data_IF_938007485551
#
_entry.id   IF_938007485551
#
_cell.length_a   1.000
_cell.length_b   1.000
_cell.length_c   1.000
_cell.angle_alpha   90.00
_cell.angle_beta   90.00
_cell.angle_gamma   90.00
#
_symmetry.space_group_name_H-M   'P 1'
#
loop_
_entity.id
_entity.type
_entity.pdbx_description
1 polymer ?
#
# COMPACT_ATOMS: atom_id res chain seq x y z
N UNK A 1 -12.17 -38.74 24.64
CA UNK A 1 -11.46 -37.02 24.07
C UNK A 1 -9.93 -37.57 23.70
N UNK A 2 -9.59 -38.38 23.82
CA UNK A 2 -8.28 -38.12 23.13
C UNK A 2 -7.89 -38.58 21.75
N UNK A 3 -9.28 -39.41 20.74
CA UNK A 3 -9.39 -39.35 19.75
C UNK A 3 -9.64 -37.77 18.95
N UNK A 4 -10.72 -37.44 19.60
CA UNK A 4 -10.56 -35.83 19.10
C UNK A 4 -9.90 -34.77 18.96
N UNK A 5 -8.73 -34.91 20.23
CA UNK A 5 -7.75 -33.77 20.00
C UNK A 5 -6.46 -34.44 19.03
N UNK A 6 -6.46 -35.29 18.33
CA UNK A 6 -5.42 -36.29 17.68
C UNK A 6 -6.33 -35.36 16.00
N UNK A 7 -7.29 -35.43 16.14
CA UNK A 7 -8.18 -35.12 14.92
C UNK A 7 -7.94 -33.57 14.66
N UNK A 8 -8.45 -32.73 15.60
CA UNK A 8 -8.05 -31.26 15.42
C UNK A 8 -6.45 -30.78 14.93
N UNK A 9 -4.99 -31.83 15.91
CA UNK A 9 -4.29 -31.65 15.70
C UNK A 9 -3.65 -31.84 14.60
N UNK A 10 -3.99 -32.60 13.71
CA UNK A 10 -3.68 -33.14 12.41
C UNK A 10 -4.01 -32.30 11.06
N UNK A 11 -5.70 -31.58 11.64
CA UNK A 11 -6.05 -30.62 10.44
C UNK A 11 -5.95 -29.37 10.84
N UNK A 12 -5.38 -28.37 11.95
CA UNK A 12 -4.55 -27.70 11.79
C UNK A 12 -2.74 -27.83 11.72
N UNK A 13 -2.28 -29.02 11.75
CA UNK A 13 -1.00 -29.23 10.83
C UNK A 13 -1.12 -29.23 9.55
N UNK A 14 -2.17 -29.72 8.65
CA UNK A 14 -2.16 -29.75 7.30
C UNK A 14 -3.01 -28.31 6.48
N UNK A 15 -4.01 -27.73 7.34
CA UNK A 15 -3.85 -26.31 7.29
C UNK A 15 -2.85 -25.35 7.10
N UNK A 16 -1.47 -25.35 7.96
CA UNK A 16 -0.57 -24.64 7.89
C UNK A 16 0.60 -24.62 7.11
N UNK A 17 0.17 -26.01 6.24
CA UNK A 17 1.43 -27.02 5.21
C UNK A 17 0.92 -25.88 4.19
N UNK A 18 -0.87 -26.33 4.44
CA UNK A 18 -1.55 -25.93 2.69
C UNK A 18 -1.12 -24.82 2.47
N UNK A 19 -0.76 -23.37 3.71
CA UNK A 19 -1.27 -22.48 3.85
C UNK A 19 0.40 -21.29 3.17
N UNK A 20 1.33 -22.06 3.59
CA UNK A 20 2.66 -22.27 3.53
C UNK A 20 3.80 -22.44 2.52
N UNK A 21 2.46 -23.80 1.84
CA UNK A 21 2.92 -24.36 0.12
C UNK A 21 2.42 -23.27 -0.83
N UNK A 22 1.19 -22.48 -0.77
CA UNK A 22 0.83 -21.26 -1.11
C UNK A 22 1.25 -19.77 -1.68
N UNK A 23 2.13 -19.99 -0.52
CA UNK A 23 2.73 -18.73 -0.65
C UNK A 23 4.06 -19.04 -1.52
N UNK A 24 5.05 -20.43 -1.28
CA UNK A 24 5.91 -20.59 -2.64
C UNK A 24 5.40 -20.34 -4.16
N UNK A 25 4.03 -20.85 -3.96
CA UNK A 25 3.39 -21.04 -5.29
C UNK A 25 3.22 -19.71 -6.10
N UNK A 26 2.41 -18.66 -5.26
CA UNK A 26 2.36 -17.02 -5.36
C UNK A 26 3.58 -16.51 -5.97
N UNK A 27 4.87 -16.88 -5.45
CA UNK A 27 6.01 -16.24 -6.40
C UNK A 27 6.21 -17.09 -8.09
N UNK A 28 5.49 -18.42 -8.30
CA UNK A 28 6.51 -18.82 -9.10
C UNK A 28 5.10 -19.07 -10.42
N UNK A 29 4.13 -18.10 -10.47
CA UNK A 29 3.46 -18.04 -11.49
C UNK A 29 3.33 -16.55 -12.60
N UNK A 30 4.12 -16.49 -13.02
CA UNK A 30 4.63 -15.63 -14.00
C UNK A 30 3.83 -16.07 -15.46
N UNK A 31 2.70 -15.69 -15.32
CA UNK A 31 1.40 -16.07 -16.26
C UNK A 31 2.59 -15.50 -17.94
N UNK A 32 2.88 -17.01 -18.48
CA UNK A 32 2.80 -16.62 -19.93
C UNK A 32 1.73 -16.09 -20.68
N UNK A 33 1.74 -14.91 -20.99
CA UNK A 33 0.89 -13.92 -21.86
C UNK A 33 1.63 -14.06 -23.29
N UNK A 34 0.65 -15.04 -23.99
CA UNK A 34 0.75 -15.21 -25.12
C UNK A 34 0.90 -14.12 -26.15
N UNK A 35 2.30 -14.32 -26.72
CA UNK A 35 3.28 -13.70 -27.88
C UNK A 35 2.40 -13.32 -29.27
N UNK A 36 1.36 -12.77 -29.64
CA UNK A 36 1.07 -12.77 -30.90
C UNK A 36 0.97 -11.28 -31.41
N UNK A 37 1.94 -10.25 -31.85
CA UNK A 37 1.94 -9.76 -32.69
C UNK A 37 3.48 -8.81 -33.00
N UNK A 38 4.29 -8.81 -33.53
CA UNK A 38 5.53 -8.17 -33.81
C UNK A 38 5.35 -6.75 -34.06
N UNK A 39 4.70 -6.04 -33.00
CA UNK A 39 4.41 -4.65 -32.66
C UNK A 39 6.11 -3.91 -33.07
N UNK A 40 6.37 -3.25 -33.68
CA UNK A 40 7.64 -2.65 -34.39
C UNK A 40 7.85 -1.75 -32.95
N UNK A 41 9.17 -2.88 -32.05
CA UNK A 41 9.16 -2.18 -30.71
C UNK A 41 10.20 -1.06 -31.54
N UNK A 42 9.84 0.34 -31.04
CA UNK A 42 10.20 1.22 -31.10
C UNK A 42 11.86 1.04 -29.86
N UNK A 43 12.73 1.94 -30.85
CA UNK A 43 14.42 1.76 -29.73
C UNK A 43 13.92 3.86 -28.57
N UNK A 44 12.70 3.71 -28.56
CA UNK A 44 12.20 5.11 -28.12
C UNK A 44 12.48 4.77 -26.22
N UNK A 45 13.17 5.92 -25.98
CA UNK A 45 13.41 6.02 -24.13
C UNK A 45 12.34 6.84 -23.74
N UNK A 46 11.53 6.41 -22.88
CA UNK A 46 10.75 6.95 -21.40
C UNK A 46 11.21 7.79 -20.60
N UNK A 47 11.41 9.18 -20.06
CA UNK A 47 11.79 9.41 -19.46
C UNK A 47 10.69 10.04 -18.49
N UNK A 48 10.44 10.15 -17.28
CA UNK A 48 9.41 11.25 -16.57
C UNK A 48 9.79 11.63 -15.12
N UNK A 49 8.45 11.90 -14.23
CA UNK A 49 8.85 12.09 -13.08
C UNK A 49 9.20 10.86 -11.77
N UNK A 50 8.91 9.95 -12.05
CA UNK A 50 9.43 8.59 -11.77
C UNK A 50 10.75 7.68 -11.98
N UNK A 51 10.50 7.69 -13.31
CA UNK A 51 11.47 6.40 -14.35
C UNK A 51 12.47 7.42 -14.94
N UNK A 52 13.44 7.09 -15.24
CA UNK A 52 14.74 7.50 -15.80
C UNK A 52 15.20 6.28 -17.04
N UNK A 53 15.74 6.84 -18.57
CA UNK A 53 15.74 5.83 -19.16
C UNK A 53 14.93 4.78 -19.32
N UNK A 54 14.16 4.46 -19.35
CA UNK A 54 13.29 3.73 -19.73
C UNK A 54 13.21 3.44 -21.02
N UNK A 55 13.84 2.01 -21.46
CA UNK A 55 13.97 1.62 -22.90
C UNK A 55 12.70 0.89 -23.06
N UNK A 56 11.90 1.45 -24.03
CA UNK A 56 10.48 0.22 -24.53
C UNK A 56 11.19 -1.06 -25.10
N UNK A 57 11.77 -1.20 -25.75
CA UNK A 57 12.62 -2.45 -26.18
C UNK A 57 12.87 -3.62 -25.07
N UNK A 58 12.85 -3.20 -23.56
CA UNK A 58 13.10 -3.71 -22.66
C UNK A 58 11.79 -3.29 -21.30
N UNK A 59 10.86 -2.81 -21.74
CA UNK A 59 9.71 -3.23 -21.09
C UNK A 59 9.08 -4.15 -20.12
N UNK A 60 9.08 -4.18 -19.05
CA UNK A 60 8.80 -5.06 -18.14
C UNK A 60 8.69 -4.54 -16.69
N UNK A 61 8.27 -5.39 -15.87
CA UNK A 61 7.86 -4.83 -14.71
C UNK A 61 9.26 -4.81 -13.67
N UNK A 62 10.04 -5.57 -13.78
CA UNK A 62 11.87 -5.66 -13.56
C UNK A 62 12.34 -4.28 -14.10
N UNK A 63 12.13 -3.89 -15.10
CA UNK A 63 12.71 -2.80 -15.80
C UNK A 63 12.44 -1.38 -15.42
N UNK A 64 11.48 -1.54 -15.51
CA UNK A 64 10.58 -0.26 -14.65
C UNK A 64 11.33 0.05 -13.15
N UNK A 65 11.42 -1.01 -12.38
CA UNK A 65 11.52 -0.90 -11.00
C UNK A 65 13.34 -0.23 -10.54
N UNK A 66 13.78 -1.10 -11.56
CA UNK A 66 15.53 -1.06 -12.00
C UNK A 66 15.70 0.92 -12.41
N UNK A 67 14.60 1.31 -13.02
CA UNK A 67 14.75 2.55 -13.53
C UNK A 67 14.36 3.59 -13.06
N UNK A 68 13.58 3.42 -11.65
CA UNK A 68 13.03 4.27 -10.87
C UNK A 68 13.97 4.77 -10.69
N UNK A 69 13.69 6.45 -10.50
CA UNK A 69 14.85 7.43 -9.99
C UNK A 69 15.54 7.18 -8.83
N UNK A 70 16.57 7.64 -7.85
CA UNK A 70 17.02 7.47 -6.88
C UNK A 70 16.34 8.45 -5.78
N UNK A 71 15.87 9.59 -6.36
CA UNK A 71 15.34 10.78 -5.71
C UNK A 71 13.24 10.00 -5.55
N UNK A 72 12.96 9.12 -6.17
CA UNK A 72 11.90 8.87 -6.58
C UNK A 72 10.73 8.99 -5.31
N UNK A 73 11.15 8.31 -4.39
CA UNK A 73 10.43 8.12 -3.42
C UNK A 73 11.30 9.15 -1.88
N UNK A 74 11.63 9.97 -1.97
CA UNK A 74 12.00 11.02 -1.32
C UNK A 74 10.93 11.77 -0.31
N UNK A 75 11.33 12.09 1.05
CA UNK A 75 10.43 12.65 2.11
C UNK A 75 9.70 13.46 1.66
N UNK A 76 9.96 14.68 1.00
CA UNK A 76 9.32 15.89 0.29
C UNK A 76 8.23 15.25 -0.79
N UNK A 77 8.01 14.11 -1.11
CA UNK A 77 6.87 13.09 -1.74
C UNK A 77 5.76 12.45 -1.03
N UNK A 78 6.62 12.31 0.49
CA UNK A 78 5.65 11.79 1.59
C UNK A 78 3.73 12.54 1.66
N UNK A 79 3.04 11.12 1.42
CA UNK A 79 1.47 11.63 1.79
C UNK A 79 0.84 10.93 3.19
N UNK A 80 -0.14 10.86 3.35
CA UNK A 80 -0.56 12.68 4.44
C UNK A 80 0.71 13.10 5.25
N UNK A 81 1.02 14.49 5.16
CA UNK A 81 1.82 14.88 6.02
C UNK A 81 1.28 15.09 7.44
N UNK A 82 -0.06 15.20 7.38
CA UNK A 82 -0.79 15.37 9.28
C UNK A 82 -1.20 14.07 9.06
N UNK A 83 -0.64 13.67 10.46
CA UNK A 83 -1.31 11.73 11.09
C UNK A 83 -3.11 12.65 11.52
N UNK A 84 -3.76 11.65 11.55
CA UNK A 84 -4.91 11.63 11.99
C UNK A 84 -5.22 10.55 12.57
N UNK A 85 -5.76 10.49 13.91
CA UNK A 85 -6.75 9.34 15.03
C UNK A 85 -7.71 9.18 13.69
N UNK A 86 -7.72 7.49 13.93
CA UNK A 86 -8.83 7.14 13.22
C UNK A 86 -10.19 6.50 14.02
N UNK A 87 -11.28 7.06 13.20
CA UNK A 87 -12.62 7.63 13.94
C UNK A 87 -12.78 6.35 14.33
N UNK A 88 -12.97 5.23 13.30
CA UNK A 88 -14.02 4.12 13.48
C UNK A 88 -13.29 3.19 14.90
N UNK A 89 -12.62 3.35 15.74
CA UNK A 89 -12.09 3.01 16.43
C UNK A 89 -11.31 1.41 16.38
N UNK A 90 -11.06 1.11 15.14
CA UNK A 90 -10.18 0.36 15.01
C UNK A 90 -8.60 0.06 15.36
N UNK A 91 -8.09 -0.61 15.45
CA UNK A 91 -6.99 -1.18 15.83
C UNK A 91 -6.09 -0.32 15.36
N UNK A 92 -5.23 0.62 16.10
CA UNK A 92 -4.51 1.49 15.42
C UNK A 92 -3.23 1.00 14.97
N UNK A 93 -3.22 -0.58 14.43
CA UNK A 93 -2.20 -0.74 13.39
C UNK A 93 -3.11 -0.72 12.03
N UNK A 94 -4.13 -0.80 12.06
CA UNK A 94 -4.86 -0.89 10.61
C UNK A 94 -4.79 0.72 10.18
N UNK A 95 -4.72 1.57 10.85
CA UNK A 95 -4.61 2.79 10.37
C UNK A 95 -2.87 3.21 9.42
N UNK A 96 -2.52 2.49 10.81
CA UNK A 96 -0.71 2.45 9.84
C UNK A 96 -0.57 1.85 8.48
N UNK A 97 -1.49 0.49 8.60
CA UNK A 97 -1.03 -0.31 7.60
C UNK A 97 -2.19 0.68 6.51
N UNK A 98 -3.15 1.34 6.92
CA UNK A 98 -3.61 1.88 5.86
C UNK A 98 -3.50 3.02 5.00
N UNK A 99 -2.23 3.51 5.31
CA UNK A 99 -1.45 5.27 5.36
C UNK A 99 -0.44 5.06 4.55
N UNK A 100 0.63 3.62 4.90
CA UNK A 100 1.76 2.92 4.67
C UNK A 100 1.35 2.41 2.88
N UNK A 101 0.24 1.50 3.09
CA UNK A 101 -0.30 1.15 1.54
C UNK A 101 -0.69 2.25 0.96
N UNK A 102 -1.67 3.25 1.20
CA UNK A 102 -2.05 4.09 0.25
C UNK A 102 -0.71 5.29 -0.10
N UNK A 103 0.40 5.38 0.78
CA UNK A 103 1.54 6.02 0.22
C UNK A 103 2.21 5.24 -0.74
N UNK A 104 2.56 4.00 -0.83
CA UNK A 104 3.26 2.82 -1.54
C UNK A 104 2.53 3.02 -2.98
N UNK A 105 1.04 3.36 -3.16
CA UNK A 105 0.34 3.58 -4.42
C UNK A 105 0.46 4.44 -5.15
N UNK A 106 0.41 5.90 -3.90
CA UNK A 106 0.97 7.23 -4.53
C UNK A 106 2.62 7.12 -4.84
N UNK A 107 3.46 6.54 -4.56
CA UNK A 107 4.40 6.75 -4.51
C UNK A 107 4.70 5.88 -6.18
N UNK A 108 3.83 5.34 -6.56
CA UNK A 108 4.03 4.51 -8.02
C UNK A 108 3.10 4.93 -9.05
N UNK A 109 2.21 5.83 -8.35
CA UNK A 109 0.80 6.20 -9.43
C UNK A 109 1.02 7.38 -9.22
N UNK A 110 1.57 8.59 -8.62
CA UNK A 110 1.59 9.73 -8.94
C UNK A 110 2.76 9.95 -9.97
N UNK A 111 2.68 11.11 -10.46
CA UNK A 111 3.43 11.85 -11.15
C UNK A 111 4.13 13.51 -11.05
N UNK A 112 5.06 13.28 -10.05
CA UNK A 112 5.28 14.75 -9.22
C UNK A 112 5.89 15.49 -10.52
N UNK A 113 5.32 16.95 -10.07
CA UNK A 113 5.91 18.30 -10.90
C UNK A 113 5.87 17.59 -12.50
N UNK A 114 4.71 17.08 -13.16
CA UNK A 114 4.06 17.10 -14.46
C UNK A 114 3.02 18.07 -14.60
N UNK A 115 3.22 19.11 -15.38
CA UNK A 115 2.45 19.92 -16.00
C UNK A 115 0.83 19.05 -16.40
N UNK A 116 0.03 19.98 -15.97
CA UNK A 116 -1.70 18.63 -16.23
C UNK A 116 -3.25 19.80 -16.70
N UNK A 117 -3.00 19.58 -17.93
CA UNK A 117 -4.54 20.55 -18.15
C UNK A 117 -5.60 20.12 -17.13
N UNK A 118 -5.67 18.99 -16.81
CA UNK A 118 -6.78 18.37 -15.72
C UNK A 118 -6.88 19.29 -15.06
N UNK A 119 -8.21 19.81 -14.63
CA UNK A 119 -8.25 21.37 -13.11
C UNK A 119 -8.21 19.62 -11.98
N UNK A 120 -8.00 20.38 -10.71
CA UNK A 120 -8.16 19.65 -9.66
C UNK A 120 -9.49 19.04 -8.89
N UNK A 121 -10.47 19.54 -9.57
CA UNK A 121 -11.99 18.75 -9.94
C UNK A 121 -12.02 17.69 -10.46
N UNK A 122 -11.23 17.63 -11.40
CA UNK A 122 -11.17 16.13 -12.62
C UNK A 122 -10.20 15.31 -11.57
N UNK A 123 -9.24 15.68 -10.95
CA UNK A 123 -7.78 14.84 -10.44
C UNK A 123 -8.42 14.37 -9.06
N UNK A 124 -9.23 14.91 -8.16
CA UNK A 124 -9.36 14.87 -6.83
C UNK A 124 -10.63 13.60 -7.08
N UNK A 125 -11.86 13.75 -7.76
CA UNK A 125 -12.33 12.24 -7.21
C UNK A 125 -11.81 11.44 -8.34
N UNK A 126 -10.96 10.88 -8.97
CA UNK A 126 -10.12 9.91 -9.33
C UNK A 126 -9.56 9.41 -8.63
N UNK A 127 -8.77 10.05 -7.59
CA UNK A 127 -7.60 9.80 -7.00
C UNK A 127 -8.39 9.36 -5.38
N UNK A 128 -9.60 10.13 -4.84
CA UNK A 128 -10.43 9.33 -3.82
C UNK A 128 -10.68 8.08 -4.68
N UNK A 129 -11.29 7.91 -5.89
CA UNK A 129 -11.99 6.09 -6.37
C UNK A 129 -10.63 5.33 -6.26
N UNK A 130 -9.65 5.61 -7.02
CA UNK A 130 -8.18 4.91 -6.55
C UNK A 130 -7.88 4.70 -5.06
N UNK A 131 -8.10 5.45 -4.31
CA UNK A 131 -7.67 5.33 -2.25
C UNK A 131 -8.81 4.39 -1.91
N UNK A 132 -10.20 4.36 -2.66
CA UNK A 132 -11.22 3.74 -2.21
C UNK A 132 -11.29 1.96 -3.01
N UNK A 133 -10.10 2.17 -3.45
CA UNK A 133 -9.97 0.85 -4.45
C UNK A 133 -11.43 0.64 -5.37
N UNK A 134 -12.31 1.98 -5.81
CA UNK A 134 -13.67 1.73 -6.44
C UNK A 134 -14.33 3.10 -6.99
N UNK A 135 -15.09 2.73 -7.15
CA UNK A 135 -16.63 4.04 -8.21
C UNK A 135 -17.80 3.90 -6.65
N UNK A 136 -18.60 4.78 -6.69
CA UNK A 136 -19.73 4.54 -5.97
C UNK A 136 -20.59 4.42 -7.38
N UNK A 137 -21.96 3.39 -6.50
CA UNK A 137 -23.02 3.24 -7.78
C UNK A 137 -24.46 3.24 -6.68
N UNK A 138 -25.05 3.55 -7.15
CA UNK A 138 -26.46 3.44 -6.77
C UNK A 138 -26.93 2.38 -7.27
N UNK A 139 -27.49 1.48 -6.67
CA UNK A 139 -28.40 0.17 -6.28
C UNK A 139 -29.57 0.33 -6.20
N UNK A 140 -30.73 0.10 -6.75
CA UNK A 140 -32.08 -0.08 -6.72
C UNK A 140 -32.13 -1.47 -6.37
N UNK A 141 -32.43 -2.08 -4.99
CA UNK A 141 -32.11 -3.24 -4.70
C UNK A 141 -34.10 -3.54 -4.86
N UNK A 142 -34.31 -3.65 -6.48
CA UNK A 142 -35.82 -4.20 -6.98
C UNK A 142 -35.94 -5.82 -6.53
N UNK A 143 -35.65 -6.16 -5.73
CA UNK A 143 -35.83 -7.34 -5.33
C UNK A 143 -37.25 -7.95 -4.19
N UNK A 144 -38.09 -7.37 -5.01
CA UNK A 144 -40.02 -8.06 -4.58
C UNK A 144 -40.58 -8.51 -5.40
N UNK A 145 -40.25 -9.97 -6.15
CA UNK A 145 -41.19 -10.71 -6.42
C UNK A 145 -42.24 -11.23 -5.25
N UNK A 146 -42.22 -10.54 -4.37
CA UNK A 146 -43.41 -11.17 -3.29
C UNK A 146 -44.65 -9.86 -4.02
N UNK A 147 -45.57 -10.41 -4.30
CA UNK A 147 -47.44 -9.59 -4.46
C UNK A 147 -47.47 -8.77 -3.14
N UNK A 148 -47.34 -9.05 -2.65
CA UNK A 148 -47.51 -8.06 -1.12
C UNK A 148 -46.73 -6.81 -0.77
N UNK A 149 -47.86 -5.70 -2.34
CA UNK A 149 -48.58 -4.35 -1.80
C UNK A 149 -47.63 -3.88 -0.88
N UNK A 150 -46.59 -3.53 -0.34
CA UNK A 150 -44.94 -2.53 0.29
C UNK A 150 -43.91 -2.12 -0.90
N UNK A 151 -44.13 -1.28 -1.69
CA UNK A 151 -43.11 -0.95 -2.81
C UNK A 151 -42.34 0.09 -1.77
N UNK A 152 -41.29 0.14 -1.14
CA UNK A 152 -40.66 0.74 -0.71
C UNK A 152 -39.12 0.06 -1.39
N UNK A 153 -38.53 0.81 -2.05
CA UNK A 153 -37.39 0.30 -2.82
C UNK A 153 -36.23 0.86 -1.74
N UNK A 154 -35.39 0.10 -1.26
CA UNK A 154 -34.25 0.66 -0.36
C UNK A 154 -33.17 0.78 -1.69
N UNK A 155 -32.99 2.18 -1.92
CA UNK A 155 -32.12 2.47 -2.55
C UNK A 155 -30.85 2.48 -1.85
N UNK A 156 -29.56 1.91 -1.94
CA UNK A 156 -28.37 1.83 -1.42
C UNK A 156 -27.03 1.77 -2.30
N UNK A 157 -26.30 2.79 -1.53
CA UNK A 157 -24.79 3.37 -2.16
C UNK A 157 -24.31 2.16 -2.29
N UNK A 158 -23.54 1.35 -3.24
CA UNK A 158 -22.74 0.68 -3.30
C UNK A 158 -21.27 0.91 -3.70
N UNK A 159 -19.96 -0.08 -3.45
CA UNK A 159 -18.79 0.56 -4.16
C UNK A 159 -18.94 -0.79 -5.20
N UNK A 160 -18.02 -0.38 -6.58
CA UNK A 160 -18.19 -1.40 -7.23
C UNK A 160 -16.09 -1.32 -7.54
N UNK A 161 -15.43 -2.27 -7.74
CA UNK A 161 -14.15 -2.22 -7.99
C UNK A 161 -13.94 -1.59 -8.88
N UNK A 162 -12.82 -1.15 -8.90
CA UNK A 162 -12.18 -0.17 -10.06
C UNK A 162 -11.49 -1.12 -11.06
N UNK A 163 -11.65 -1.40 -12.19
CA UNK A 163 -10.83 -2.53 -12.91
C UNK A 163 -9.62 -2.00 -13.39
N UNK A 164 -9.14 -0.85 -13.58
CA UNK A 164 -8.08 -0.53 -13.85
C UNK A 164 -7.41 0.76 -12.47
N UNK A 165 -5.83 0.26 -12.06
CA UNK A 165 -5.72 1.85 -12.00
C UNK A 165 -5.32 2.71 -12.66
N UNK A 166 -4.97 4.35 -12.46
CA UNK A 166 -4.00 4.91 -13.23
C UNK A 166 -3.30 6.24 -13.26
N UNK A 167 -2.15 5.96 -13.85
CA UNK A 167 -1.60 7.09 -13.74
C UNK A 167 -1.78 8.60 -13.53
N UNK A 168 -1.69 9.39 -12.20
CA UNK A 168 -2.32 10.38 -12.33
C UNK A 168 -0.97 11.86 -11.60
N UNK A 169 -1.19 13.14 -12.85
CA UNK A 169 -0.36 14.16 -12.55
C UNK A 169 -0.36 14.99 -11.06
N UNK A 170 0.33 14.81 -10.68
CA UNK A 170 0.62 15.76 -9.55
C UNK A 170 1.63 17.51 -9.32
N UNK A 171 0.72 18.29 -9.30
CA UNK A 171 1.42 19.31 -9.97
C UNK A 171 2.73 20.21 -8.99
N UNK A 172 3.26 20.89 -8.79
CA UNK A 172 4.51 21.25 -7.94
C UNK A 172 3.80 22.22 -6.99
N UNK A 173 4.21 21.67 -5.73
CA UNK A 173 3.65 22.18 -4.16
C UNK A 173 2.37 21.90 -4.35
N UNK A 174 1.54 21.37 -4.69
CA UNK A 174 0.25 20.88 -4.97
C UNK A 174 -0.46 20.03 -3.36
N UNK A 175 0.59 19.06 -3.01
CA UNK A 175 0.39 18.42 -2.20
C UNK A 175 1.15 19.12 -0.68
N UNK A 176 1.61 20.22 -0.66
CA UNK A 176 2.18 20.81 0.60
C UNK A 176 0.73 21.33 1.16
N UNK A 177 0.76 21.54 2.83
CA UNK A 177 -0.52 21.99 3.42
C UNK A 177 -0.02 23.15 3.87
N UNK A 178 0.87 23.97 2.94
CA UNK A 178 1.05 25.79 2.75
C UNK A 178 -0.26 26.20 2.90
N UNK A 179 -0.76 26.82 4.26
CA UNK A 179 -1.69 27.79 4.67
C UNK A 179 -2.16 28.48 2.98
N UNK A 180 -1.07 29.13 2.47
CA UNK A 180 -1.40 30.41 1.37
C UNK A 180 -2.01 29.43 -0.01
N UNK A 181 -1.75 27.77 0.14
CA UNK A 181 -2.46 27.05 -1.00
C UNK A 181 -3.92 26.69 -0.92
N UNK A 182 -4.54 27.63 -0.67
CA UNK A 182 -6.59 26.94 -0.27
C UNK A 182 -7.06 26.29 -1.68
N UNK A 183 -6.00 26.44 -2.99
CA UNK A 183 -6.78 25.69 -3.94
C UNK A 183 -5.94 24.56 -3.99
N UNK A 184 -4.67 24.06 -3.18
CA UNK A 184 -4.33 22.66 -3.79
C UNK A 184 -5.01 21.38 -3.59
N UNK A 185 -4.15 20.50 -4.10
CA UNK A 185 -4.80 19.10 -4.30
C UNK A 185 -4.73 18.67 -2.72
N UNK A 186 -4.18 19.24 -1.87
CA UNK A 186 -4.05 17.84 -0.42
C UNK A 186 -5.00 19.29 0.61
N UNK A 187 -5.60 20.46 -0.12
CA UNK A 187 -6.60 20.79 1.02
C UNK A 187 -8.14 20.58 0.10
N UNK A 188 -7.97 20.12 -1.31
CA UNK A 188 -8.93 20.03 -1.89
C UNK A 188 -9.22 17.57 -1.52
N UNK A 189 -8.17 17.26 -0.64
CA UNK A 189 -8.70 15.78 -0.35
C UNK A 189 -8.96 15.76 0.57
N UNK A 190 -8.28 17.07 1.79
CA UNK A 190 -8.54 16.87 3.07
C UNK A 190 -9.86 17.73 3.03
N UNK A 191 -10.40 18.61 2.89
CA UNK A 191 -12.05 19.24 2.51
C UNK A 191 -13.02 18.48 2.17
N UNK A 192 -12.43 17.60 0.83
CA UNK A 192 -13.10 16.82 0.18
C UNK A 192 -14.32 17.87 -0.60
N UNK A 193 -15.52 17.00 -1.15
CA UNK A 193 -16.15 17.55 -1.99
C UNK A 193 -17.43 16.54 -2.38
N UNK A 194 -18.94 16.92 -2.51
CA UNK A 194 -19.87 16.26 -2.24
C UNK A 194 -20.07 15.74 -4.18
N UNK A 195 -20.32 14.56 -3.68
CA UNK A 195 -20.65 14.09 -5.32
C UNK A 195 -21.75 13.58 -5.36
N UNK A 196 -22.63 14.27 -6.74
CA UNK A 196 -23.97 13.20 -7.26
C UNK A 196 -23.98 11.96 -7.58
N UNK A 197 -24.09 11.29 -6.77
CA UNK A 197 -24.18 9.65 -6.72
C UNK A 197 -25.93 9.40 -7.38
N UNK A 198 -26.03 9.18 -8.90
CA UNK A 198 -27.51 9.16 -9.75
C UNK A 198 -28.76 10.24 -8.73
N UNK A 199 -28.22 11.34 -8.44
CA UNK A 199 -29.48 12.19 -7.33
C UNK A 199 -29.32 12.09 -5.87
N UNK A 200 -28.44 11.07 -4.98
CA UNK A 200 -28.31 11.41 -3.76
C UNK A 200 -26.32 11.90 -3.47
N UNK A 201 -26.43 13.07 -2.75
CA UNK A 201 -25.41 13.41 -2.43
C UNK A 201 -24.41 12.78 -1.21
N UNK A 202 -22.81 12.34 -1.73
CA UNK A 202 -22.33 11.69 -0.50
C UNK A 202 -21.02 12.24 -0.36
N UNK A 203 -20.77 13.05 0.62
CA UNK A 203 -19.88 13.56 1.33
C UNK A 203 -18.55 12.68 0.79
N UNK A 204 -17.44 13.13 0.28
CA UNK A 204 -16.04 12.73 0.13
C UNK A 204 -14.94 13.37 -0.27
N UNK A 205 -14.25 12.74 1.12
CA UNK A 205 -12.55 13.05 1.10
C UNK A 205 -11.76 12.36 1.70
N UNK A 206 -10.48 12.45 2.09
CA UNK A 206 -9.08 11.56 2.32
C UNK A 206 -9.12 10.33 3.23
N UNK A 207 -9.90 11.01 4.03
CA UNK A 207 -9.62 10.53 5.43
C UNK A 207 -10.28 9.26 5.23
N UNK A 208 -11.79 9.61 4.88
CA UNK A 208 -13.19 8.28 4.51
C UNK A 208 -13.15 7.45 3.63
N UNK A 209 -12.02 8.06 2.49
CA UNK A 209 -11.95 6.97 1.54
C UNK A 209 -11.07 6.13 2.09
N UNK A 210 -9.77 6.31 3.13
CA UNK A 210 -8.80 5.70 3.47
C UNK A 210 -9.35 4.49 4.67
N UNK A 211 -10.02 5.22 5.62
CA UNK A 211 -11.33 4.21 6.59
C UNK A 211 -12.32 3.03 5.96
N UNK A 212 -12.47 3.95 4.80
CA UNK A 212 -13.74 2.65 4.00
C UNK A 212 -12.56 1.51 3.66
N UNK A 213 -11.39 1.95 2.49
CA UNK A 213 -10.69 1.16 2.12
C UNK A 213 -10.13 -0.43 3.10
N UNK A 214 -9.93 0.52 4.59
CA UNK A 214 -9.27 -0.13 5.50
C UNK A 214 -10.41 -1.54 5.70
N UNK A 215 -11.49 -0.91 6.31
CA UNK A 215 -12.70 -2.21 6.63
C UNK A 215 -12.66 -2.95 5.77
N UNK A 216 -12.05 -3.29 4.83
CA UNK A 216 -12.25 -4.62 3.65
C UNK A 216 -10.82 -4.43 3.59
N UNK A 217 -9.93 -4.67 3.70
CA UNK A 217 -8.13 -5.32 3.74
C UNK A 217 -8.05 -5.75 5.02
N UNK A 218 -7.74 -5.05 6.28
CA UNK A 218 -7.46 -5.00 7.34
C UNK A 218 -7.96 -6.81 7.56
N UNK A 219 -8.70 -6.94 7.57
CA UNK A 219 -10.02 -7.89 8.23
C UNK A 219 -9.69 -9.31 6.91
N UNK A 220 -9.27 -9.14 6.52
CA UNK A 220 -8.47 -10.30 5.66
C UNK A 220 -7.76 -11.53 5.82
N UNK A 221 -8.60 -12.73 6.00
CA UNK A 221 -7.75 -14.02 6.54
C UNK A 221 -6.51 -14.04 6.71
N UNK A 222 -6.01 -13.53 5.68
CA UNK A 222 -4.51 -13.44 5.53
C UNK A 222 -3.80 -12.36 6.65
N UNK A 223 -4.49 -11.67 6.74
CA UNK A 223 -4.08 -10.33 7.32
C UNK A 223 -4.48 -11.05 9.16
N UNK A 224 -5.41 -11.39 9.32
CA UNK A 224 -5.72 -12.13 10.79
C UNK A 224 -4.10 -12.46 11.86
N UNK A 225 -3.27 -12.91 10.82
CA UNK A 225 -2.12 -13.09 11.97
C UNK A 225 -1.07 -12.16 12.03
N UNK A 226 -1.69 -10.94 11.36
CA UNK A 226 -1.30 -9.30 11.88
C UNK A 226 -1.67 -9.17 13.51
N UNK A 227 -2.48 -9.76 14.05
CA UNK A 227 -3.32 -9.17 15.22
C UNK A 227 -3.02 -10.52 16.70
N UNK A 228 -2.35 -11.59 15.91
CA UNK A 228 -2.13 -12.72 16.65
C UNK A 228 -0.58 -13.56 16.35
N UNK A 229 0.20 -13.11 17.68
CA UNK A 229 1.56 -13.72 17.60
C UNK A 229 2.67 -13.08 18.59
N UNK A 230 3.94 -13.74 18.98
CA UNK A 230 4.87 -13.34 19.88
C UNK A 230 5.63 -11.62 18.99
N UNK A 231 5.88 -10.48 20.19
CA UNK A 231 6.27 -9.55 19.10
C UNK A 231 8.20 -10.24 18.85
N UNK A 232 8.49 -11.42 19.46
CA UNK A 232 9.55 -11.76 19.20
C UNK A 232 10.18 -12.48 17.81
N UNK A 233 10.78 -12.64 17.23
CA UNK A 233 11.35 -13.37 15.84
C UNK A 233 12.45 -14.46 16.14
N UNK A 234 13.31 -14.94 15.62
CA UNK A 234 14.64 -16.04 15.92
C UNK A 234 14.94 -15.35 14.76
N UNK A 235 16.32 -15.36 15.20
CA UNK A 235 17.36 -14.88 14.32
C UNK A 235 17.80 -15.42 13.03
N UNK A 236 17.22 -16.65 12.67
CA UNK A 236 16.61 -16.87 11.44
C UNK A 236 15.86 -16.36 10.56
N UNK A 237 14.70 -16.15 11.37
CA UNK A 237 13.64 -15.52 10.72
C UNK A 237 14.03 -14.01 10.74
N UNK A 238 14.46 -13.38 11.26
CA UNK A 238 14.91 -11.89 11.07
C UNK A 238 16.04 -11.60 9.97
N UNK A 239 16.81 -12.67 9.85
CA UNK A 239 17.99 -12.62 8.35
C UNK A 239 17.05 -12.47 6.96
N UNK A 240 16.16 -14.11 7.06
CA UNK A 240 14.59 -14.20 6.13
C UNK A 240 14.45 -12.53 5.57
N UNK A 241 13.85 -12.02 6.87
CA UNK A 241 13.38 -10.68 6.45
C UNK A 241 14.03 -9.87 5.96
N UNK A 242 15.43 -9.76 6.55
CA UNK A 242 16.41 -8.62 5.76
C UNK A 242 17.03 -9.03 4.19
N UNK A 243 16.83 -10.38 4.17
CA UNK A 243 17.21 -10.81 2.83
C UNK A 243 16.00 -10.24 1.41
N UNK A 244 15.04 -10.69 2.21
CA UNK A 244 13.77 -9.77 1.54
C UNK A 244 14.04 -8.83 1.11
N UNK A 245 13.62 -7.89 2.21
CA UNK A 245 14.16 -6.34 2.41
C UNK A 245 15.28 -5.77 1.75
N UNK A 246 16.43 -6.34 1.62
CA UNK A 246 17.70 -6.01 0.46
C UNK A 246 17.54 -6.16 -0.98
N UNK A 247 16.72 -6.77 -1.41
CA UNK A 247 16.15 -7.49 -2.50
C UNK A 247 15.25 -6.62 -3.16
N UNK A 248 13.96 -6.37 -2.13
CA UNK A 248 13.84 -5.43 -2.61
C UNK A 248 14.14 -3.91 -3.20
N UNK A 249 14.33 -3.30 -1.95
CA UNK A 249 15.47 -2.20 -2.01
C UNK A 249 16.37 -2.06 -3.05
N UNK A 250 17.14 -2.64 -3.18
CA UNK A 250 17.70 -2.98 -4.53
C UNK A 250 17.38 -3.13 -5.54
N UNK A 251 16.16 -3.22 -6.46
CA UNK A 251 15.04 -3.17 -6.81
C UNK A 251 13.86 -2.07 -6.91
N UNK A 252 14.23 -1.28 -5.76
CA UNK A 252 13.53 0.14 -5.37
C UNK A 252 11.66 -0.43 -5.44
N UNK A 253 11.63 -1.54 -5.07
CA UNK A 253 10.50 -2.36 -4.27
C UNK A 253 9.92 -1.97 -2.81
N UNK A 254 9.24 -0.79 -3.08
CA UNK A 254 8.41 -0.84 -1.69
C UNK A 254 7.92 -1.75 -0.58
N UNK A 255 8.57 -1.80 0.04
CA UNK A 255 7.84 -3.34 0.62
C UNK A 255 7.41 -2.73 2.37
N UNK A 256 6.10 -2.75 2.37
CA UNK A 256 5.45 -3.00 3.96
C UNK A 256 6.15 -3.80 4.88
N UNK A 257 6.28 -3.40 6.29
CA UNK A 257 6.53 -4.08 7.26
C UNK A 257 5.93 -3.86 8.64
N UNK A 258 5.36 -5.04 9.45
CA UNK A 258 4.98 -4.61 10.14
C UNK A 258 6.18 -4.71 11.49
N UNK A 259 6.28 -4.08 12.42
CA UNK A 259 7.45 -3.72 13.63
C UNK A 259 6.61 -4.57 14.74
N UNK A 260 6.67 -5.20 15.23
CA UNK A 260 6.08 -5.42 16.76
C UNK A 260 7.60 -5.68 17.66
N UNK A 261 6.68 -4.62 18.72
CA UNK A 261 7.58 -4.50 20.23
C UNK A 261 6.58 -5.22 21.09
N UNK A 262 5.70 -5.78 20.73
CA UNK A 262 4.91 -7.02 21.45
C UNK A 262 3.43 -7.31 20.97
N UNK A 263 2.67 -7.78 21.62
CA UNK A 263 1.61 -9.05 21.13
C UNK A 263 0.58 -7.56 20.36
N UNK A 264 0.54 -6.33 21.25
CA UNK A 264 -0.24 -5.31 21.13
C UNK A 264 0.48 -4.23 20.84
N UNK A 265 1.74 -3.78 21.18
CA UNK A 265 2.57 -3.20 20.21
C UNK A 265 2.90 -3.19 18.69
N UNK A 266 2.59 -2.91 18.11
CA UNK A 266 2.53 -2.73 16.52
C UNK A 266 2.57 -1.72 16.03
N UNK A 267 3.77 -1.62 14.69
CA UNK A 267 3.17 -0.78 13.95
C UNK A 267 3.74 -1.00 12.27
N UNK A 268 2.92 -0.17 11.56
CA UNK A 268 3.27 -0.76 9.97
C UNK A 268 3.99 0.73 9.41
N UNK A 269 5.22 0.15 9.32
CA UNK A 269 5.90 1.04 7.80
C UNK A 269 6.28 0.88 6.50
N UNK A 270 6.90 1.50 5.47
CA UNK A 270 7.24 1.09 4.36
C UNK A 270 8.83 1.23 4.33
N UNK A 271 9.48 0.44 3.60
CA UNK A 271 10.98 0.11 3.54
C UNK A 271 11.24 0.95 2.11
N UNK A 272 11.95 2.05 2.18
CA UNK A 272 12.41 2.55 1.00
C UNK A 272 13.68 2.48 -0.09
N UNK A 273 14.93 2.29 1.09
CA UNK A 273 16.02 2.46 0.80
C UNK A 273 17.08 1.59 2.14
N UNK A 274 18.01 1.02 1.64
CA UNK A 274 18.99 0.77 3.35
C UNK A 274 20.26 1.23 2.33
N UNK A 275 21.22 1.23 3.35
CA UNK A 275 23.05 1.18 3.30
C UNK A 275 23.60 0.43 4.81
N UNK A 276 24.55 -0.26 4.15
CA UNK A 276 25.71 -1.11 4.79
C UNK A 276 26.33 0.08 5.63
N UNK A 277 26.54 -0.03 7.09
CA UNK A 277 27.84 0.25 7.65
C UNK A 277 28.31 -0.87 9.08
N UNK A 278 29.55 -1.88 8.78
CA UNK A 278 30.43 -2.67 9.20
C UNK A 278 28.71 -3.82 9.69
N UNK A 279 28.82 -4.16 10.59
CA UNK A 279 27.78 -4.78 10.90
C UNK A 279 25.94 -4.56 11.30
N UNK A 280 25.78 -3.39 10.73
CA UNK A 280 24.85 -2.42 11.08
C UNK A 280 23.89 -2.57 9.14
N UNK A 281 22.98 -2.67 9.42
CA UNK A 281 22.20 -2.45 8.07
C UNK A 281 21.08 -1.19 8.68
N UNK A 282 21.21 -0.09 7.68
CA UNK A 282 19.78 1.08 8.31
C UNK A 282 19.39 1.04 7.03
N UNK A 283 18.04 0.71 7.51
CA UNK A 283 16.82 1.03 6.15
C UNK A 283 16.35 2.46 6.39
N UNK A 284 16.10 2.69 5.09
CA UNK A 284 15.14 4.35 5.41
C UNK A 284 13.56 3.57 5.37
N UNK A 285 12.37 4.12 6.01
CA UNK A 285 11.57 3.98 6.07
C UNK A 285 10.15 5.01 6.07
N UNK A 286 9.52 5.10 5.23
CA UNK A 286 8.04 5.77 5.89
C UNK A 286 7.48 5.21 6.59
N UNK A 287 7.37 6.52 7.76
CA UNK A 287 6.56 6.17 8.94
C UNK A 287 5.14 7.08 9.05
N UNK A 288 3.99 6.44 8.62
CA UNK A 288 2.60 7.18 9.03
C UNK A 288 2.62 8.04 10.32
N UNK A 289 3.29 7.40 11.15
CA UNK A 289 2.78 8.73 12.20
C UNK A 289 3.84 9.90 12.44
N UNK A 290 4.76 9.69 11.68
CA UNK A 290 5.67 10.90 11.38
C UNK A 290 6.57 11.22 9.71
N UNK A 291 4.97 11.51 8.96
CA UNK A 291 4.93 11.80 7.45
C UNK A 291 6.14 12.20 7.06
N UNK A 292 6.28 13.72 7.61
CA UNK A 292 6.96 14.57 6.96
C UNK A 292 8.27 14.32 7.12
N UNK A 293 8.69 13.11 7.39
CA UNK A 293 10.15 12.56 7.40
C UNK A 293 10.09 11.62 7.13
N UNK A 294 11.76 10.44 6.95
CA UNK A 294 12.21 9.33 6.96
C UNK A 294 12.97 9.21 8.13
N UNK A 295 12.24 8.02 8.62
CA UNK A 295 12.34 7.12 10.16
C UNK A 295 13.76 6.02 9.44
N UNK A 296 14.22 5.81 11.10
CA UNK A 296 15.38 4.70 10.59
C UNK A 296 14.74 3.48 11.22
N UNK A 297 15.14 2.39 10.69
CA UNK A 297 15.20 0.94 11.23
C UNK A 297 16.49 0.42 11.02
N UNK A 298 17.25 -0.35 11.86
CA UNK A 298 18.53 -0.76 12.07
C UNK A 298 18.25 -2.66 12.05
N UNK A 299 19.15 -3.17 11.47
CA UNK A 299 19.60 -4.38 11.73
C UNK A 299 20.77 -4.77 12.12
N UNK A 300 20.95 -5.59 13.07
CA UNK A 300 22.35 -5.88 13.76
C UNK A 300 22.77 -7.12 13.00
N UNK A 301 23.94 -7.40 12.27
CA UNK A 301 23.94 -8.23 11.98
C UNK A 301 24.79 -9.57 12.99
N UNK A 302 25.27 -8.86 14.08
CA UNK A 302 26.20 -9.28 15.15
C UNK A 302 24.56 -10.31 15.97
N UNK A 303 24.13 -9.32 15.93
CA UNK A 303 22.54 -10.02 17.60
C UNK A 303 21.83 -10.67 16.02
N UNK A 304 21.70 -10.54 14.90
CA UNK A 304 20.64 -11.08 13.84
C UNK A 304 19.32 -10.35 14.30
N UNK A 305 18.98 -9.20 14.81
CA UNK A 305 18.11 -8.66 15.24
C UNK A 305 18.01 -7.10 15.19
N UNK A 306 16.75 -7.10 14.70
CA UNK A 306 16.01 -5.21 14.00
C UNK A 306 15.74 -4.54 15.39
N UNK A 307 16.14 -3.47 15.26
CA UNK A 307 16.00 -2.06 15.91
C UNK A 307 15.41 -0.72 15.45
N UNK A 308 14.65 0.12 16.26
CA UNK A 308 14.04 1.47 15.89
C UNK A 308 13.27 1.89 16.98
N UNK A 309 14.35 2.89 17.61
CA UNK A 309 13.64 3.69 18.62
C UNK A 309 13.07 4.94 18.73
N UNK A 310 13.31 5.51 17.53
CA UNK A 310 12.33 6.82 17.13
C UNK A 310 11.11 6.18 16.66
N UNK A 311 10.78 5.11 16.29
CA UNK A 311 9.63 4.66 15.90
C UNK A 311 8.86 4.17 17.31
N UNK A 312 9.72 2.97 17.53
CA UNK A 312 9.29 2.23 19.08
C UNK A 312 8.70 3.12 20.23
N UNK A 313 9.70 4.56 20.39
CA UNK A 313 9.49 5.01 21.30
C UNK A 313 8.32 5.94 21.45
N UNK A 314 7.52 6.16 20.46
CA UNK A 314 5.94 6.69 20.72
C UNK A 314 4.70 5.83 20.76
N UNK A 315 5.40 4.26 21.28
CA UNK A 315 3.89 3.15 21.00
C UNK A 315 4.68 2.60 22.38
N UNK A 316 5.73 2.74 22.63
CA UNK A 316 6.25 1.83 23.82
C UNK A 316 7.56 2.47 24.21
N UNK A 317 7.10 3.29 25.37
CA UNK A 317 7.49 3.64 26.66
C UNK A 317 9.00 3.50 27.20
N UNK A 318 8.74 2.08 27.51
CA UNK A 318 9.34 1.52 28.75
C UNK A 318 11.00 1.13 27.98
N UNK A 319 10.97 1.02 27.17
CA UNK A 319 12.36 -0.14 26.44
C UNK A 319 12.51 0.01 24.74
N UNK A 320 12.94 1.22 24.38
CA UNK A 320 12.72 1.73 22.98
C UNK A 320 14.15 1.04 22.15
N UNK A 321 14.94 0.63 23.15
CA UNK A 321 16.05 -0.54 22.45
C UNK A 321 16.07 -1.27 22.52
N UNK A 322 14.84 -2.23 23.09
CA UNK A 322 14.38 -3.53 22.37
C UNK A 322 14.12 -4.15 21.54
N UNK A 323 14.58 -5.31 21.28
CA UNK A 323 14.57 -5.83 19.32
C UNK A 323 13.00 -5.65 19.31
N UNK A 324 12.85 -5.86 17.68
CA UNK A 324 11.63 -6.25 17.19
C UNK A 324 11.53 -7.43 16.09
N UNK A 325 10.60 -8.00 16.41
CA UNK A 325 9.76 -8.85 15.64
C UNK A 325 9.85 -7.89 13.75
N UNK A 326 9.83 -8.31 12.86
CA UNK A 326 9.87 -7.48 11.40
C UNK A 326 9.64 -8.79 10.78
N UNK A 327 7.93 -8.73 10.17
CA UNK A 327 7.32 -9.59 9.34
C UNK A 327 6.84 -8.38 8.08
N UNK A 328 7.63 -8.42 6.73
CA UNK A 328 7.25 -8.46 5.66
C UNK A 328 5.75 -8.78 5.50
N UNK A 329 4.97 -8.19 5.14
CA UNK A 329 3.50 -7.74 5.29
C UNK A 329 2.66 -7.27 3.46
N UNK A 330 1.93 -7.64 3.18
CA UNK A 330 1.38 -7.44 2.04
C UNK A 330 1.79 -7.23 0.41
N UNK A 331 1.82 -8.26 0.04
CA UNK A 331 2.68 -8.23 -1.18
C UNK A 331 1.12 -8.21 -2.71
N UNK A 332 0.17 -8.43 -2.03
CA UNK A 332 -1.02 -9.02 -3.11
C UNK A 332 -1.40 -7.93 -3.75
N UNK A 333 -1.86 -6.54 -2.99
CA UNK A 333 -1.79 -5.31 -3.73
C UNK A 333 -0.97 -4.60 -4.67
N UNK A 334 0.80 -5.36 -4.73
CA UNK A 334 1.68 -4.96 -5.63
C UNK A 334 1.07 -5.43 -7.19
N UNK A 335 0.53 -6.28 -6.90
CA UNK A 335 -0.10 -6.70 -8.59
C UNK A 335 -1.00 -5.54 -9.27
N UNK A 336 -1.53 -5.04 -8.60
CA UNK A 336 -2.78 -4.27 -9.17
C UNK A 336 -1.83 -2.70 -9.53
N UNK A 337 -1.03 -2.42 -8.59
CA UNK A 337 0.31 -1.44 -9.04
C UNK A 337 0.85 -1.42 -10.16
N UNK A 338 1.79 -2.91 -10.18
CA UNK A 338 2.34 -3.09 -11.44
C UNK A 338 1.71 -3.35 -13.12
N UNK A 339 0.34 -3.58 -12.73
CA UNK A 339 -0.53 -3.83 -13.75
C UNK A 339 -0.61 -2.15 -14.12
N UNK A 340 -0.80 -1.29 -13.74
CA UNK A 340 -1.02 0.13 -13.95
C UNK A 340 -0.08 0.58 -14.39
N UNK A 341 1.38 0.25 -13.53
CA UNK A 341 2.56 1.00 -14.28
C UNK A 341 2.94 0.25 -15.85
N UNK A 342 2.63 -0.96 -16.11
CA UNK A 342 2.78 -1.41 -17.64
C UNK A 342 1.90 -0.80 -18.17
N UNK A 343 0.85 -1.23 -17.97
CA UNK A 343 -0.36 -0.27 -19.01
C UNK A 343 -0.16 0.96 -19.30
N UNK A 344 0.13 2.18 -18.42
CA UNK A 344 0.71 3.11 -18.45
C UNK A 344 2.28 3.22 -19.34
N UNK A 345 3.12 2.45 -18.89
CA UNK A 345 4.46 2.61 -19.54
C UNK A 345 4.08 2.15 -21.00
N UNK A 346 3.46 1.19 -21.28
CA UNK A 346 3.30 0.30 -22.98
C UNK A 346 2.80 1.47 -23.68
N UNK A 347 1.53 2.51 -23.45
CA UNK A 347 0.82 3.55 -23.56
C UNK A 347 2.02 4.21 -24.21
N UNK A 348 2.67 4.66 -22.77
CA UNK A 348 4.10 5.57 -23.43
C UNK A 348 4.83 5.54 -24.73
N UNK A 349 4.99 4.08 -24.67
CA UNK A 349 5.85 3.42 -25.43
C UNK A 349 5.20 3.60 -26.89
N UNK A 350 4.12 2.70 -27.31
CA UNK A 350 3.47 3.85 -28.56
C UNK A 350 3.50 4.78 -29.31
#
# INVERSE_FOLDING_TARGET
MLKLLKTAVLFLCAFATAMAATADRAYAWGKKRSTSASEFISNKRVTDSLVQDLTCNKLSIDGIYYRIKADAFHESRNMPITNWPFRSGVATIAGCWALSSTQRMISYMARYNEPTSLRMDQISPGLLNQIRGGTLELINDNHNNDNRGSSSSTERIITRSLRANSIFPVPSNSLSEDKWHTNSLWMRLLEGYVENVDGKNVHRHFRAEIEENQARHFFRAANIGMGAGSGDRSAKKNQESVSILRRNADTKRLTLINLRAGRTAQHIVMVKSYKVTNDIITFTVYDSNQPSKDQLLYYSVKNSAFYAPDIVGRFVLENTSRSLGVYVVDEDEREMLEDAMMAHYRIKCR
#
